data_IF_755162423121
#
_entry.id   IF_755162423121
#
_cell.length_a   1.000
_cell.length_b   1.000
_cell.length_c   1.000
_cell.angle_alpha   90.00
_cell.angle_beta   90.00
_cell.angle_gamma   90.00
#
_symmetry.space_group_name_H-M   'P 1'
#
loop_
_entity.id
_entity.type
_entity.pdbx_description
1 polymer ?
#
# COMPACT_ATOMS: atom_id res chain seq x y z
N UNK A 1 14.96 0.88 -30.77
CA UNK A 1 13.20 0.06 -30.51
C UNK A 1 12.69 0.71 -28.97
N UNK A 2 11.35 0.81 -29.45
CA UNK A 2 10.79 2.03 -28.23
C UNK A 2 10.70 0.70 -27.17
N UNK A 3 11.69 1.34 -25.63
CA UNK A 3 11.28 0.06 -25.08
C UNK A 3 9.48 0.03 -24.33
N UNK A 4 10.10 -1.28 -23.55
CA UNK A 4 8.18 -1.42 -22.75
C UNK A 4 8.03 0.20 -21.83
N UNK A 5 9.16 0.60 -21.06
CA UNK A 5 9.33 1.99 -20.29
C UNK A 5 8.30 3.22 -21.23
N UNK A 6 8.70 3.09 -22.30
CA UNK A 6 7.76 4.40 -23.28
C UNK A 6 6.35 4.06 -23.48
N UNK A 7 5.84 2.86 -23.28
CA UNK A 7 4.63 2.26 -23.70
C UNK A 7 3.47 3.49 -22.22
N UNK A 8 2.59 3.64 -22.79
CA UNK A 8 1.33 4.27 -22.47
C UNK A 8 0.74 3.14 -21.74
N UNK A 9 0.62 3.69 -19.94
CA UNK A 9 0.06 2.93 -19.51
C UNK A 9 -0.79 3.46 -18.67
N UNK A 10 -2.35 2.69 -18.07
CA UNK A 10 -3.66 3.63 -17.60
C UNK A 10 -3.91 2.62 -16.27
N UNK A 11 -3.50 3.71 -15.72
CA UNK A 11 -4.13 2.58 -14.22
C UNK A 11 -5.52 3.23 -13.36
N UNK A 12 -6.52 2.22 -13.67
CA UNK A 12 -7.73 2.46 -13.34
C UNK A 12 -8.32 2.50 -11.74
N UNK A 13 -8.18 3.44 -11.32
CA UNK A 13 -9.01 3.65 -9.29
C UNK A 13 -8.38 4.64 -8.88
N UNK A 14 -9.00 5.68 -8.13
CA UNK A 14 -7.78 6.55 -7.30
C UNK A 14 -7.76 6.83 -6.04
N UNK A 15 -8.04 5.56 -5.14
CA UNK A 15 -7.16 4.99 -4.28
C UNK A 15 -5.79 4.67 -3.75
N UNK A 16 -5.88 4.31 -2.73
CA UNK A 16 -4.28 3.95 -2.44
C UNK A 16 -3.61 2.70 -3.20
N UNK A 17 -4.37 1.76 -3.76
CA UNK A 17 -3.62 0.80 -4.43
C UNK A 17 -3.52 1.49 -5.98
N UNK A 18 -4.71 2.44 -6.20
CA UNK A 18 -4.02 3.32 -7.75
C UNK A 18 -3.11 3.98 -7.76
N UNK A 19 -3.21 4.75 -6.80
CA UNK A 19 -2.26 5.89 -6.92
C UNK A 19 -0.75 5.30 -6.49
N UNK A 20 -0.48 4.27 -5.29
CA UNK A 20 0.76 3.70 -4.95
C UNK A 20 1.23 2.90 -6.49
N UNK A 21 0.50 2.13 -6.77
CA UNK A 21 0.96 1.50 -8.61
C UNK A 21 1.09 2.43 -9.21
N UNK A 22 0.44 3.59 -9.58
CA UNK A 22 1.14 4.74 -10.53
C UNK A 22 2.21 5.44 -10.45
N UNK A 23 2.71 5.15 -9.08
CA UNK A 23 3.89 6.12 -8.77
C UNK A 23 4.62 4.47 -8.33
N UNK A 24 4.97 3.60 -8.33
CA UNK A 24 5.40 2.41 -8.42
C UNK A 24 5.86 2.13 -9.98
N UNK A 25 5.08 2.59 -10.66
CA UNK A 25 5.19 2.50 -12.54
C UNK A 25 6.26 3.02 -12.76
N UNK A 26 6.18 4.96 -12.15
CA UNK A 26 6.67 6.15 -12.60
C UNK A 26 8.27 5.76 -12.09
N UNK A 27 8.40 5.15 -10.69
CA UNK A 27 9.78 5.08 -10.36
C UNK A 27 10.17 3.62 -11.03
N UNK A 28 9.67 2.88 -11.44
CA UNK A 28 10.34 1.90 -12.70
C UNK A 28 11.06 2.22 -13.67
N UNK A 29 10.52 3.78 -14.00
CA UNK A 29 11.21 4.65 -15.28
C UNK A 29 9.86 4.08 -16.43
N UNK A 30 8.34 4.01 -15.99
CA UNK A 30 7.56 4.05 -16.94
C UNK A 30 7.20 5.91 -17.16
N UNK A 31 7.24 6.10 -18.48
CA UNK A 31 7.31 7.85 -18.57
C UNK A 31 5.37 8.10 -18.56
N UNK A 32 5.35 7.48 -19.11
CA UNK A 32 3.24 7.60 -19.38
C UNK A 32 2.45 7.01 -18.99
N UNK A 33 2.28 7.58 -17.84
CA UNK A 33 1.23 6.76 -16.32
C UNK A 33 0.20 7.52 -16.21
N UNK A 34 -0.49 7.29 -16.50
CA UNK A 34 -2.09 8.05 -16.41
C UNK A 34 -3.05 7.06 -15.58
N UNK A 35 -3.75 7.80 -14.38
CA UNK A 35 -4.59 7.72 -13.63
C UNK A 35 -5.81 8.19 -14.08
N UNK A 36 -7.08 7.16 -14.14
CA UNK A 36 -8.51 7.34 -14.51
C UNK A 36 -9.35 6.66 -13.32
N UNK A 37 -10.21 7.74 -13.00
CA UNK A 37 -11.47 6.83 -11.51
C UNK A 37 -12.76 8.07 -11.80
N UNK A 38 -13.04 7.13 -10.99
CA UNK A 38 -14.69 7.83 -11.13
C UNK A 38 -14.61 9.18 -10.09
N UNK A 39 -13.96 8.96 -8.81
CA UNK A 39 -13.34 9.89 -7.62
C UNK A 39 -12.24 9.55 -7.40
N UNK A 40 -11.63 10.50 -6.59
CA UNK A 40 -10.12 10.86 -6.19
C UNK A 40 -10.24 11.16 -4.34
N UNK A 41 -11.62 11.62 -4.33
CA UNK A 41 -11.90 12.60 -2.87
C UNK A 41 -12.64 11.72 -1.96
N UNK A 42 -13.06 10.39 -2.78
CA UNK A 42 -14.29 9.80 -2.28
C UNK A 42 -14.04 8.33 -2.52
N UNK A 43 -13.14 7.64 -1.92
CA UNK A 43 -12.69 6.22 -2.22
C UNK A 43 -12.98 5.51 -0.96
N UNK A 44 -12.76 3.91 -0.60
CA UNK A 44 -12.65 3.53 0.29
C UNK A 44 -11.64 3.82 1.11
N UNK A 45 -10.42 4.41 0.49
CA UNK A 45 -9.26 4.66 0.70
C UNK A 45 -9.65 5.77 1.78
N UNK A 46 -9.94 6.72 1.96
CA UNK A 46 -10.55 8.00 2.35
C UNK A 46 -11.52 7.04 3.70
N UNK A 47 -11.80 6.22 4.22
CA UNK A 47 -12.57 6.17 5.21
C UNK A 47 -11.91 5.04 5.68
N UNK A 48 -10.82 4.15 5.36
CA UNK A 48 -9.85 3.34 6.03
C UNK A 48 -9.52 3.93 7.26
N UNK A 49 -9.07 3.24 8.50
CA UNK A 49 -8.94 3.71 9.92
C UNK A 49 -7.27 3.60 9.60
N UNK A 50 -6.17 3.44 8.87
CA UNK A 50 -5.18 3.81 8.71
C UNK A 50 -3.94 2.77 9.54
N UNK A 51 -4.77 1.83 10.02
CA UNK A 51 -3.73 1.26 11.11
C UNK A 51 -2.89 -0.06 10.53
N UNK A 52 -2.01 -0.20 10.15
CA UNK A 52 -1.00 -1.15 9.74
C UNK A 52 -1.22 -2.73 11.03
N UNK A 53 -2.32 -3.10 10.65
CA UNK A 53 -2.18 -4.65 11.22
C UNK A 53 -2.49 -5.49 9.94
N UNK A 54 -1.91 -6.69 9.77
CA UNK A 54 -1.85 -7.41 8.84
C UNK A 54 -2.61 -8.35 10.04
N UNK A 55 -3.63 -9.27 9.62
CA UNK A 55 -4.81 -10.03 10.38
C UNK A 55 -5.69 -10.65 9.41
N UNK A 56 -5.54 -12.14 9.73
CA UNK A 56 -6.97 -12.38 9.12
C UNK A 56 -6.83 -12.80 7.28
N UNK A 57 -6.50 -13.89 7.18
CA UNK A 57 -6.42 -13.96 5.56
C UNK A 57 -7.76 -15.46 5.45
N UNK A 58 -8.45 -15.45 4.03
CA UNK A 58 -9.13 -16.61 4.13
C UNK A 58 -8.58 -17.97 4.11
N UNK A 59 -9.31 -19.47 5.03
CA UNK A 59 -8.66 -20.39 5.01
C UNK A 59 -7.98 -21.11 4.30
N UNK A 60 -8.30 -20.64 2.97
CA UNK A 60 -7.74 -21.41 1.86
C UNK A 60 -6.52 -20.73 1.15
N UNK A 61 -6.12 -19.25 1.69
CA UNK A 61 -5.07 -18.36 1.36
C UNK A 61 -3.51 -19.09 1.91
N UNK A 62 -2.78 -18.86 1.23
CA UNK A 62 -1.38 -19.00 1.77
C UNK A 62 -0.40 -17.52 2.74
N UNK A 63 -0.54 -17.52 3.79
CA UNK A 63 0.19 -16.29 4.35
C UNK A 63 1.55 -15.81 3.47
N UNK A 64 2.47 -16.59 2.66
CA UNK A 64 3.48 -16.22 3.13
C UNK A 64 3.62 -14.70 2.12
N UNK A 65 2.74 -15.05 1.14
CA UNK A 65 2.83 -13.85 0.03
C UNK A 65 2.19 -12.42 0.36
N UNK A 66 0.87 -12.83 0.82
CA UNK A 66 0.66 -11.38 2.01
C UNK A 66 1.26 -10.64 3.26
N UNK A 67 2.27 -11.63 4.10
CA UNK A 67 3.20 -11.13 4.69
C UNK A 67 4.37 -10.75 4.43
N UNK A 68 4.92 -11.10 3.50
CA UNK A 68 5.77 -10.37 2.72
C UNK A 68 5.60 -8.84 1.66
N UNK A 69 4.33 -8.91 1.27
CA UNK A 69 3.73 -7.67 0.90
C UNK A 69 3.59 -6.28 2.31
N UNK A 70 3.28 -7.43 3.46
CA UNK A 70 3.11 -6.02 4.61
C UNK A 70 4.76 -5.48 5.10
N UNK A 71 5.57 -6.31 4.71
CA UNK A 71 7.24 -6.70 5.41
C UNK A 71 7.21 -5.64 4.62
N UNK A 72 7.40 -5.17 3.37
CA UNK A 72 8.25 -4.13 2.00
C UNK A 72 7.28 -3.16 2.20
N UNK A 73 6.05 -2.76 2.43
CA UNK A 73 5.16 -1.53 2.02
C UNK A 73 5.58 -1.13 3.86
N UNK A 74 6.26 -1.74 4.67
CA UNK A 74 6.22 -1.35 6.44
C UNK A 74 7.48 -0.77 6.07
N UNK A 75 8.77 -1.22 5.68
CA UNK A 75 9.91 -0.98 5.22
C UNK A 75 9.77 0.34 4.58
N UNK A 76 8.65 0.48 3.29
CA UNK A 76 8.42 1.51 2.10
C UNK A 76 8.21 2.63 2.87
N UNK A 77 6.67 2.52 4.23
CA UNK A 77 6.17 4.02 5.06
C UNK A 77 7.78 4.37 6.10
N UNK A 78 8.67 3.15 6.74
CA UNK A 78 9.71 3.78 7.36
C UNK A 78 10.27 4.56 6.63
N UNK A 79 10.76 4.16 5.26
CA UNK A 79 11.63 5.03 4.84
C UNK A 79 10.63 6.61 4.29
N UNK A 80 9.77 6.93 4.17
CA UNK A 80 8.73 7.91 4.36
C UNK A 80 9.07 8.79 5.57
N UNK A 81 8.58 7.89 6.61
CA UNK A 81 8.91 8.61 7.84
C UNK A 81 10.82 9.09 8.54
N UNK A 82 11.53 8.48 7.66
CA UNK A 82 13.15 8.48 8.17
C UNK A 82 12.69 9.99 6.84
N UNK A 83 12.23 10.09 5.98
CA UNK A 83 12.91 11.23 4.93
C UNK A 83 11.86 12.38 5.37
N UNK A 84 10.87 12.24 5.37
CA UNK A 84 9.84 13.30 6.12
C UNK A 84 9.24 13.74 7.17
N UNK A 85 9.58 12.83 8.49
CA UNK A 85 9.60 13.06 9.52
C UNK A 85 8.18 13.24 9.45
N UNK A 86 7.72 14.04 10.69
CA UNK A 86 6.32 14.54 11.14
C UNK A 86 5.22 14.44 10.16
N UNK A 87 5.94 15.22 8.80
CA UNK A 87 4.81 15.60 7.94
C UNK A 87 4.28 14.54 7.17
N UNK A 88 4.88 13.34 6.84
CA UNK A 88 5.05 12.23 6.42
C UNK A 88 3.38 11.94 6.91
N UNK A 89 2.90 12.13 8.29
CA UNK A 89 1.28 11.55 8.52
C UNK A 89 1.09 10.23 8.99
N UNK A 90 2.37 10.01 9.53
CA UNK A 90 2.76 8.11 9.72
C UNK A 90 3.56 8.22 10.97
N UNK A 91 2.62 7.35 11.92
CA UNK A 91 2.94 7.82 13.26
C UNK A 91 3.44 5.75 13.73
N UNK A 92 4.25 5.75 14.07
CA UNK A 92 4.60 4.37 15.23
C UNK A 92 4.28 4.52 16.44
N UNK A 93 2.95 3.89 17.24
CA UNK A 93 2.70 4.05 18.29
C UNK A 93 2.63 2.47 18.83
N UNK A 94 2.75 2.82 20.71
CA UNK A 94 2.61 1.44 20.98
C UNK A 94 1.73 0.91 21.38
N UNK A 95 0.56 -0.21 21.03
CA UNK A 95 -0.43 -0.76 21.05
C UNK A 95 -0.50 -1.90 21.79
N UNK A 96 -1.76 -2.60 22.15
CA UNK A 96 -1.99 -4.20 22.45
C UNK A 96 -3.17 -4.17 21.38
N UNK A 97 -3.28 -4.95 21.12
CA UNK A 97 -4.28 -6.25 20.10
C UNK A 97 -5.06 -7.08 21.49
N UNK A 98 -6.34 -7.08 21.51
CA UNK A 98 -7.24 -8.36 22.23
C UNK A 98 -8.02 -8.70 21.29
N UNK A 99 -8.21 -9.83 21.10
CA UNK A 99 -8.49 -10.83 20.31
C UNK A 99 -9.75 -12.11 21.39
N UNK A 100 -10.57 -12.73 20.95
CA UNK A 100 -11.21 -13.99 21.42
C UNK A 100 -10.23 -15.08 21.05
N UNK A 101 -9.48 -15.36 19.96
CA UNK A 101 -8.78 -16.32 19.59
C UNK A 101 -7.22 -16.19 20.19
N UNK A 102 -7.13 -14.93 21.08
CA UNK A 102 -5.61 -14.63 21.41
C UNK A 102 -4.38 -14.71 20.50
N UNK A 103 -2.92 -15.12 20.60
CA UNK A 103 -2.04 -14.26 19.98
C UNK A 103 -1.94 -15.18 18.39
N UNK A 104 -1.65 -14.72 17.18
CA UNK A 104 -1.18 -15.93 16.47
C UNK A 104 0.15 -16.83 16.79
N UNK A 105 -0.28 -18.26 16.27
CA UNK A 105 1.05 -19.49 16.61
C UNK A 105 2.79 -18.09 15.86
N UNK A 106 3.50 -17.97 16.95
CA UNK A 106 4.48 -17.89 15.83
C UNK A 106 5.38 -19.18 15.68
#
# INVERSE_FOLDING_TARGET
>A
MQSARDCRVLVVGGGVIGLTSALALLQSGFHNVRVVADSFDATTSHVAGGLWMPFALPEDADPAKPRKWCEVSYEWLTNIIKKHGEEAGIHVVCAAEVSDDGPPPV
#
